data_IF_702894036514
#
_entry.id   IF_702894036514
#
_cell.length_a   1.000
_cell.length_b   1.000
_cell.length_c   1.000
_cell.angle_alpha   90.00
_cell.angle_beta   90.00
_cell.angle_gamma   90.00
#
_symmetry.space_group_name_H-M   'P 1'
#
loop_
_entity.id
_entity.type
_entity.pdbx_description
1 polymer ?
#
# COMPACT_ATOMS: atom_id res chain seq x y z
N UNK A 1 26.79 16.38 3.59
CA UNK A 1 26.12 14.72 3.77
C UNK A 1 26.65 13.81 4.46
N UNK A 2 27.91 13.41 4.68
CA UNK A 2 28.77 12.57 5.40
C UNK A 2 27.88 12.84 7.40
N UNK A 3 27.85 14.34 7.45
CA UNK A 3 27.03 14.19 9.16
C UNK A 3 25.87 14.02 9.69
N UNK A 4 24.83 13.73 8.34
CA UNK A 4 23.33 13.74 8.65
C UNK A 4 22.93 12.09 8.62
N UNK A 5 23.49 11.30 7.88
CA UNK A 5 23.33 9.97 7.95
C UNK A 5 24.03 9.05 7.81
N UNK A 6 25.26 9.16 8.72
CA UNK A 6 25.89 7.89 9.17
C UNK A 6 26.74 7.40 7.63
N UNK A 7 27.73 6.58 7.88
CA UNK A 7 28.05 5.66 6.20
C UNK A 7 26.97 4.89 5.77
N UNK A 8 27.02 4.69 4.41
CA UNK A 8 25.81 4.22 3.90
C UNK A 8 26.89 2.71 3.51
N UNK A 9 26.22 1.40 4.35
CA UNK A 9 26.63 -0.23 3.76
C UNK A 9 25.87 -0.42 2.56
N UNK A 10 25.08 0.83 1.58
CA UNK A 10 24.65 -0.65 0.12
C UNK A 10 26.02 -0.98 -0.52
N UNK A 11 25.58 -2.26 -0.52
CA UNK A 11 26.81 -2.92 -1.15
C UNK A 11 26.45 -3.36 -3.25
N UNK A 12 27.00 -2.56 -3.81
CA UNK A 12 26.87 -2.94 -5.24
C UNK A 12 27.84 -4.01 -5.56
N UNK A 13 27.09 -5.18 -6.03
CA UNK A 13 27.86 -5.83 -6.65
C UNK A 13 27.28 -6.76 -7.58
N UNK A 14 27.90 -7.71 -8.66
CA UNK A 14 27.55 -8.12 -9.94
C UNK A 14 26.39 -9.42 -9.51
N UNK A 15 24.83 -9.11 -10.08
CA UNK A 15 23.60 -10.42 -9.20
C UNK A 15 24.62 -11.74 -10.19
N UNK A 16 24.42 -12.68 -9.23
CA UNK A 16 24.96 -14.21 -9.59
C UNK A 16 23.30 -14.67 -9.99
N UNK A 17 22.84 -14.85 -8.45
CA UNK A 17 21.25 -16.04 -8.96
C UNK A 17 19.99 -14.94 -8.16
N UNK A 18 19.15 -15.00 -8.81
CA UNK A 18 18.00 -14.62 -8.28
C UNK A 18 16.83 -15.93 -7.89
N UNK A 19 16.73 -15.85 -6.29
CA UNK A 19 15.82 -17.14 -6.03
C UNK A 19 14.28 -16.04 -6.10
N UNK A 20 13.34 -16.78 -6.41
CA UNK A 20 11.68 -16.46 -6.60
C UNK A 20 11.04 -16.45 -4.83
N UNK A 21 10.87 -15.54 -4.11
CA UNK A 21 10.36 -16.09 -3.01
C UNK A 21 8.74 -16.59 -3.36
N UNK A 22 8.39 -17.35 -2.46
CA UNK A 22 6.90 -17.83 -2.21
C UNK A 22 5.60 -17.04 -2.85
N UNK A 23 4.84 -17.33 -3.02
CA UNK A 23 3.73 -17.22 -3.77
C UNK A 23 2.93 -15.72 -3.07
N UNK A 24 2.53 -16.41 -1.76
CA UNK A 24 2.59 -15.50 -0.33
C UNK A 24 3.00 -14.43 -0.50
N UNK A 25 4.42 -14.09 -0.98
CA UNK A 25 5.33 -13.10 -0.90
C UNK A 25 4.80 -12.40 -1.55
N UNK A 26 4.77 -12.62 -2.56
CA UNK A 26 4.06 -11.79 -4.14
C UNK A 26 2.86 -10.89 -3.68
N UNK A 27 3.00 -9.57 -4.14
CA UNK A 27 1.94 -8.38 -4.08
C UNK A 27 1.57 -8.68 -2.39
N UNK A 28 1.83 -8.87 -1.38
CA UNK A 28 1.20 -8.98 -0.32
C UNK A 28 0.24 -7.89 -0.05
N UNK A 29 -0.20 -6.72 -0.19
CA UNK A 29 -0.66 -5.53 -0.38
C UNK A 29 -1.96 -5.98 -0.67
N UNK A 30 -1.95 -6.21 -1.99
CA UNK A 30 -2.98 -6.44 -3.04
C UNK A 30 -3.44 -8.18 -2.12
N UNK A 31 -2.73 -9.45 -1.68
CA UNK A 31 -2.99 -10.44 -1.32
C UNK A 31 -4.25 -10.57 -0.51
N UNK A 32 -3.97 -9.52 1.16
CA UNK A 32 -4.37 -8.80 2.23
C UNK A 32 -5.32 -8.45 1.73
N UNK A 33 -6.31 -8.01 0.53
CA UNK A 33 -7.19 -7.43 0.05
C UNK A 33 -8.13 -8.37 -0.48
N UNK A 34 -8.46 -9.11 0.54
CA UNK A 34 -9.28 -10.43 -0.05
C UNK A 34 -10.78 -10.01 -1.07
N UNK A 35 -11.56 -8.83 -1.03
CA UNK A 35 -12.10 -8.26 -1.96
C UNK A 35 -12.35 -7.91 -2.93
N UNK A 36 -10.22 -7.10 -3.31
CA UNK A 36 -10.29 -6.83 -4.85
C UNK A 36 -9.68 -7.83 -5.04
N UNK A 37 -8.63 -8.76 -4.40
CA UNK A 37 -8.33 -9.94 -4.59
C UNK A 37 -8.74 -10.73 -5.55
N UNK A 38 -9.87 -11.24 -4.62
CA UNK A 38 -10.96 -12.28 -5.84
C UNK A 38 -11.41 -12.02 -6.76
N UNK A 39 -11.60 -10.75 -6.92
CA UNK A 39 -12.42 -10.08 -7.98
C UNK A 39 -11.63 -10.01 -8.95
N UNK A 40 -10.38 -9.82 -8.95
CA UNK A 40 -9.43 -9.83 -10.40
C UNK A 40 -9.18 -11.10 -10.85
N UNK A 41 -9.31 -12.57 -9.66
CA UNK A 41 -9.24 -14.04 -10.32
C UNK A 41 -7.96 -14.07 -11.06
N UNK A 42 -6.93 -13.66 -10.73
CA UNK A 42 -5.25 -13.75 -11.17
C UNK A 42 -4.81 -14.84 -10.15
N UNK A 43 -3.94 -15.98 -11.25
CA UNK A 43 -3.24 -17.30 -10.46
C UNK A 43 -2.02 -16.44 -9.97
N UNK A 44 -1.45 -17.58 -9.07
CA UNK A 44 0.19 -16.92 -8.49
C UNK A 44 0.64 -16.87 -9.52
N UNK A 45 0.87 -17.01 -10.97
CA UNK A 45 2.04 -16.78 -11.62
C UNK A 45 1.46 -14.90 -12.22
N UNK A 46 0.35 -15.01 -12.59
CA UNK A 46 0.26 -13.31 -13.14
C UNK A 46 0.45 -12.42 -12.19
N UNK A 47 0.03 -12.78 -10.81
CA UNK A 47 0.18 -11.97 -9.49
C UNK A 47 1.61 -11.78 -9.02
N UNK A 48 2.72 -12.62 -9.80
CA UNK A 48 3.78 -12.08 -9.77
C UNK A 48 4.33 -11.31 -10.88
N UNK A 49 4.15 -11.90 -11.78
CA UNK A 49 4.42 -11.02 -13.59
C UNK A 49 3.50 -9.92 -14.01
N UNK A 50 2.63 -9.84 -13.67
CA UNK A 50 1.57 -8.61 -14.15
C UNK A 50 1.64 -7.24 -13.82
N UNK A 51 1.89 -6.56 -14.85
CA UNK A 51 1.62 -4.85 -14.72
C UNK A 51 0.07 -4.86 -13.52
N UNK A 52 -0.90 -5.15 -14.38
CA UNK A 52 -2.24 -5.28 -13.40
C UNK A 52 -1.88 -5.22 -11.84
N UNK A 53 -1.69 -6.88 -11.60
CA UNK A 53 -1.21 -6.98 -10.22
C UNK A 53 -0.18 -6.09 -9.37
N UNK A 54 0.78 -5.23 -9.87
CA UNK A 54 1.98 -4.43 -9.52
C UNK A 54 1.06 -3.39 -9.01
N UNK A 55 0.33 -2.52 -9.67
CA UNK A 55 -0.49 -1.19 -10.24
C UNK A 55 -1.62 -1.78 -9.21
N UNK A 56 -2.14 -2.72 -8.71
CA UNK A 56 -3.30 -3.01 -7.38
C UNK A 56 -2.70 -3.39 -6.27
N UNK A 57 -1.23 -4.08 -6.27
CA UNK A 57 -0.95 -3.66 -4.68
C UNK A 57 -0.55 -2.14 -4.18
N UNK A 58 0.49 -1.80 -5.29
CA UNK A 58 0.63 -0.22 -5.38
C UNK A 58 -0.57 0.39 -4.61
N UNK A 59 -1.65 0.10 -5.27
CA UNK A 59 -2.96 0.75 -4.94
C UNK A 59 -3.59 -0.09 -3.07
N UNK A 60 -3.46 -1.03 -2.57
CA UNK A 60 -3.76 -1.93 -1.95
C UNK A 60 -2.61 -1.15 -0.77
N UNK A 61 -1.59 -0.69 -1.24
CA UNK A 61 -0.66 0.58 -0.36
C UNK A 61 -1.17 1.14 -0.19
N UNK A 62 -1.61 1.96 -0.56
CA UNK A 62 -2.04 3.35 0.13
C UNK A 62 -1.30 4.28 -0.97
N UNK A 63 -0.65 4.21 -1.96
CA UNK A 63 -0.32 5.24 -2.82
C UNK A 63 -1.54 5.81 -3.37
N UNK A 64 -1.30 7.24 -4.00
CA UNK A 64 -2.72 7.97 -4.38
C UNK A 64 -2.69 8.30 -5.87
N UNK A 65 -1.38 8.78 -6.33
CA UNK A 65 -1.25 8.75 -7.51
C UNK A 65 -1.93 7.46 -8.65
N UNK A 66 -3.36 7.91 -9.02
CA UNK A 66 -4.16 6.94 -10.12
C UNK A 66 -4.60 7.60 -11.52
N UNK A 67 -4.01 8.92 -12.23
CA UNK A 67 -4.42 9.36 -13.13
C UNK A 67 -4.55 7.80 -14.20
N UNK A 68 -3.58 7.04 -14.24
CA UNK A 68 -4.09 5.69 -14.83
C UNK A 68 -4.88 4.44 -14.87
N UNK A 69 -5.44 4.56 -13.68
CA UNK A 69 -6.59 3.77 -13.17
C UNK A 69 -7.79 3.02 -14.35
N UNK A 70 -8.32 4.67 -14.82
CA UNK A 70 -9.31 4.66 -16.33
C UNK A 70 -9.09 3.69 -16.87
N UNK A 71 -7.57 3.90 -17.12
CA UNK A 71 -6.93 3.14 -18.77
C UNK A 71 -6.59 2.11 -18.31
N UNK A 72 -6.12 1.25 -17.16
CA UNK A 72 -6.29 -0.01 -16.89
C UNK A 72 -7.41 -0.81 -16.60
N UNK A 73 -8.53 -0.28 -16.37
CA UNK A 73 -10.02 -0.37 -16.39
C UNK A 73 -10.60 -0.76 -17.81
N UNK A 74 -10.55 0.22 -18.49
CA UNK A 74 -10.47 -0.33 -20.34
C UNK A 74 -9.60 -1.34 -20.82
N UNK A 75 -8.54 -1.52 -20.36
CA UNK A 75 -7.44 -2.39 -20.83
C UNK A 75 -8.07 -3.89 -20.29
N UNK A 76 -8.16 -3.78 -18.66
CA UNK A 76 -8.51 -5.43 -18.18
C UNK A 76 -9.85 -5.67 -17.90
N UNK A 77 -10.50 -4.72 -18.38
CA UNK A 77 -12.15 -5.02 -18.35
C UNK A 77 -12.82 -5.04 -16.84
N UNK A 78 -11.87 -3.80 -16.09
CA UNK A 78 -12.47 -4.08 -14.54
C UNK A 78 -13.64 -3.33 -14.49
N UNK A 79 -14.84 -4.03 -13.46
CA UNK A 79 -15.81 -3.55 -13.57
C UNK A 79 -15.86 -2.30 -12.72
N UNK A 80 -16.96 -1.66 -12.48
CA UNK A 80 -17.23 -0.61 -12.14
C UNK A 80 -17.30 -0.46 -10.28
N UNK A 81 -17.76 -1.53 -10.19
CA UNK A 81 -17.75 -1.50 -8.75
C UNK A 81 -16.35 -1.92 -8.10
N UNK A 82 -15.61 -2.55 -8.85
CA UNK A 82 -13.90 -2.63 -8.39
C UNK A 82 -13.58 -1.33 -8.39
N UNK A 83 -13.29 -0.64 -9.63
CA UNK A 83 -13.05 0.74 -9.38
C UNK A 83 -13.62 1.74 -8.42
N UNK A 84 -14.52 1.60 -7.49
CA UNK A 84 -15.25 2.10 -6.88
C UNK A 84 -14.83 2.11 -5.34
N UNK A 85 -14.79 0.57 -5.24
CA UNK A 85 -14.05 0.19 -4.15
C UNK A 85 -12.28 0.30 -3.96
N UNK A 86 -11.77 0.51 -5.23
CA UNK A 86 -10.75 1.34 -4.99
C UNK A 86 -10.54 2.52 -4.77
N UNK A 87 -11.40 3.42 -5.08
CA UNK A 87 -11.54 4.77 -4.85
C UNK A 87 -11.97 4.68 -3.44
N UNK A 88 -12.80 4.42 -2.69
CA UNK A 88 -12.95 3.77 -1.61
C UNK A 88 -11.83 3.27 -0.27
N UNK A 89 -10.90 2.79 -0.97
CA UNK A 89 -9.71 2.20 0.16
C UNK A 89 -8.80 2.94 -0.20
N UNK A 90 -8.73 3.93 -0.53
CA UNK A 90 -7.56 5.22 -0.58
C UNK A 90 -8.35 6.31 0.02
N UNK A 91 -9.56 6.74 0.72
CA UNK A 91 -9.40 7.60 1.67
C UNK A 91 -8.86 6.88 2.93
N UNK A 92 -7.38 7.52 3.22
CA UNK A 92 -6.78 7.16 4.08
C UNK A 92 -7.48 6.62 5.65
N UNK A 93 -7.59 6.45 6.57
CA UNK A 93 -8.18 6.08 7.38
C UNK A 93 -8.77 7.64 7.68
N UNK A 94 -10.35 7.90 7.68
CA UNK A 94 -10.66 8.95 7.95
C UNK A 94 -11.72 8.99 9.22
N UNK A 95 -12.37 7.73 10.15
CA UNK A 95 -12.85 7.64 11.37
C UNK A 95 -11.67 7.57 12.44
N UNK A 96 -11.47 8.59 13.04
CA UNK A 96 -10.82 8.94 14.14
C UNK A 96 -11.58 9.19 15.54
N UNK A 97 -13.13 8.90 15.54
CA UNK A 97 -13.65 8.39 16.94
C UNK A 97 -12.79 7.60 18.30
N UNK A 98 -12.05 6.56 17.99
CA UNK A 98 -11.36 5.71 18.48
C UNK A 98 -10.28 6.44 19.20
N UNK A 99 -9.43 7.12 18.47
CA UNK A 99 -8.42 7.74 18.52
C UNK A 99 -8.78 8.99 19.64
N UNK A 100 -9.75 9.63 19.42
CA UNK A 100 -10.27 11.15 20.14
C UNK A 100 -10.47 10.22 21.39
N UNK A 101 -11.28 8.97 21.45
CA UNK A 101 -11.41 8.73 22.72
C UNK A 101 -10.11 8.30 23.77
N UNK A 102 -9.08 7.51 23.28
CA UNK A 102 -7.80 7.18 23.96
C UNK A 102 -6.88 8.37 23.79
N UNK A 103 -7.19 9.50 23.43
CA UNK A 103 -7.25 11.38 23.88
C UNK A 103 -7.53 11.52 25.01
N UNK A 104 -8.52 10.92 25.65
CA UNK A 104 -9.10 11.72 26.60
C UNK A 104 -9.19 10.47 28.06
N UNK A 105 -8.75 9.06 27.32
CA UNK A 105 -8.72 8.29 28.93
C UNK A 105 -7.60 8.10 29.19
N UNK A 106 -6.28 8.41 28.13
CA UNK A 106 -4.75 8.03 28.42
C UNK A 106 -4.14 9.91 28.37
N UNK A 107 -4.53 10.79 28.22
CA UNK A 107 -4.43 11.85 27.90
C UNK A 107 -2.81 12.28 27.26
N UNK A 108 -3.87 11.82 25.87
CA UNK A 108 -2.52 12.21 24.87
C UNK A 108 -2.43 13.30 24.12
N UNK A 109 -0.82 13.61 23.82
CA UNK A 109 -1.15 15.12 23.24
C UNK A 109 -1.44 15.16 22.28
N UNK A 110 -2.11 16.29 21.80
CA UNK A 110 -2.52 17.19 20.33
C UNK A 110 -2.12 16.69 19.69
N UNK A 111 -0.15 17.45 20.08
CA UNK A 111 0.57 16.82 18.84
C UNK A 111 0.94 14.80 18.51
N UNK A 112 0.28 14.17 19.41
CA UNK A 112 0.59 13.36 19.27
C UNK A 112 -0.55 12.07 18.03
N UNK A 113 -1.73 12.93 18.53
CA UNK A 113 -2.88 12.51 18.14
C UNK A 113 -2.98 13.03 16.88
N UNK A 114 -2.58 14.09 16.80
CA UNK A 114 -2.12 14.80 15.32
C UNK A 114 -1.29 14.01 14.18
N UNK A 115 -0.30 13.75 14.87
CA UNK A 115 0.62 12.67 13.94
C UNK A 115 0.17 11.55 13.35
N UNK A 116 -0.46 10.81 14.64
CA UNK A 116 -1.60 9.61 13.88
C UNK A 116 -2.27 9.77 13.12
N UNK A 117 -3.02 10.93 13.21
CA UNK A 117 -3.99 10.95 12.05
C UNK A 117 -3.38 11.20 11.09
N UNK A 118 -2.73 12.03 10.53
CA UNK A 118 -1.40 12.55 9.64
C UNK A 118 -1.28 11.21 8.81
N UNK A 119 -0.47 10.47 9.71
CA UNK A 119 -0.04 9.26 9.26
C UNK A 119 -1.35 8.01 8.40
N UNK A 120 -2.57 7.70 9.43
CA UNK A 120 -3.50 7.12 9.15
C UNK A 120 -4.32 7.63 7.88
N UNK A 121 -4.58 9.20 7.76
CA UNK A 121 -5.04 9.55 6.81
C UNK A 121 -3.97 9.61 5.39
N UNK A 122 -3.21 9.56 5.47
CA UNK A 122 -1.94 9.68 4.58
C UNK A 122 -1.99 7.94 3.96
N UNK A 123 -2.62 7.09 4.67
CA UNK A 123 -2.05 5.91 4.11
C UNK A 123 -1.29 4.66 4.59
N UNK A 124 -0.62 5.68 5.82
CA UNK A 124 0.79 5.57 6.26
C UNK A 124 1.88 5.63 4.87
N UNK A 125 3.15 5.66 5.13
CA UNK A 125 3.89 6.00 4.15
C UNK A 125 4.88 4.46 4.36
N UNK A 126 3.92 3.61 2.94
CA UNK A 126 4.90 2.38 2.39
C UNK A 126 6.06 2.17 2.93
N UNK A 127 7.23 3.19 3.20
CA UNK A 127 8.44 3.44 3.47
C UNK A 127 8.60 3.21 4.83
N UNK A 128 7.56 3.41 5.65
CA UNK A 128 7.78 3.37 7.60
C UNK A 128 7.21 1.88 7.56
N UNK A 129 6.75 1.33 6.88
CA UNK A 129 7.16 0.09 7.58
C UNK A 129 8.18 -0.72 7.61
N UNK A 130 9.12 -0.50 7.16
CA UNK A 130 10.35 -0.89 7.34
C UNK A 130 11.61 -0.33 8.27
#
# INVERSE_FOLDING_TARGET
LQAKYGDIETYVVKLDKFYQAEDYHQKYWLRNRKDIFDALKLNDAEVANSVLAAKMNAYCAGYTDFSELEELKREHGLSDSLVEKMNACCPGYTDFSELEELKREHGLSDSLVEKVKNFATSGGDPRACH
#
